data_IF_537387509482
#
_entry.id   IF_537387509482
#
_cell.length_a   1.000
_cell.length_b   1.000
_cell.length_c   1.000
_cell.angle_alpha   90.00
_cell.angle_beta   90.00
_cell.angle_gamma   90.00
#
_symmetry.space_group_name_H-M   'P 1'
#
loop_
_entity.id
_entity.type
_entity.pdbx_description
1 polymer ?
#
# COMPACT_ATOMS: atom_id res chain seq x y z
N UNK A 1 26.87 -5.21 -52.76
CA UNK A 1 25.93 -5.08 -52.01
C UNK A 1 24.66 -5.80 -51.10
N UNK A 2 25.44 -6.54 -49.65
CA UNK A 2 24.72 -6.92 -49.05
C UNK A 2 25.22 -6.59 -47.58
N UNK A 3 25.85 -5.98 -47.09
CA UNK A 3 26.72 -5.32 -46.02
C UNK A 3 24.91 -4.55 -45.13
N UNK A 4 24.68 -3.74 -46.01
CA UNK A 4 23.91 -2.93 -44.90
C UNK A 4 22.36 -3.77 -44.81
N UNK A 5 21.81 -4.63 -45.77
CA UNK A 5 20.78 -5.26 -45.19
C UNK A 5 20.89 -6.38 -44.17
N UNK A 6 22.42 -6.93 -43.90
CA UNK A 6 22.79 -7.65 -42.35
C UNK A 6 22.58 -6.51 -41.23
N UNK A 7 22.62 -5.47 -41.43
CA UNK A 7 23.00 -4.51 -40.42
C UNK A 7 21.65 -3.85 -40.54
N UNK A 8 20.78 -3.98 -41.55
CA UNK A 8 19.34 -3.46 -41.18
C UNK A 8 18.43 -4.56 -40.36
N UNK A 9 18.34 -6.12 -40.81
CA UNK A 9 18.09 -6.58 -40.07
C UNK A 9 18.29 -6.83 -38.41
N UNK A 10 19.80 -6.53 -37.99
CA UNK A 10 19.98 -6.88 -36.86
C UNK A 10 19.61 -5.74 -35.67
N UNK A 11 19.80 -4.41 -36.71
CA UNK A 11 18.54 -3.45 -36.12
C UNK A 11 17.51 -3.38 -35.45
N UNK A 12 16.52 -4.60 -36.19
CA UNK A 12 15.05 -4.58 -36.27
C UNK A 12 14.90 -5.80 -35.20
N UNK A 13 15.63 -6.78 -35.34
CA UNK A 13 15.81 -8.05 -34.00
C UNK A 13 16.25 -7.10 -32.81
N UNK A 14 17.12 -6.07 -32.50
CA UNK A 14 17.52 -5.99 -31.60
C UNK A 14 16.43 -4.98 -31.14
N UNK A 15 15.74 -4.05 -32.34
CA UNK A 15 14.44 -3.38 -31.57
C UNK A 15 13.05 -4.22 -31.09
N UNK A 16 13.40 -5.10 -31.89
CA UNK A 16 12.05 -6.32 -31.56
C UNK A 16 12.37 -6.78 -29.98
N UNK A 17 13.38 -7.33 -30.13
CA UNK A 17 14.08 -7.87 -28.37
C UNK A 17 13.77 -6.87 -27.46
N UNK A 18 13.86 -5.57 -27.74
CA UNK A 18 13.78 -4.26 -26.36
C UNK A 18 12.51 -4.50 -25.95
N UNK A 19 11.59 -4.69 -26.66
CA UNK A 19 9.91 -4.78 -26.51
C UNK A 19 9.45 -6.31 -25.54
N UNK A 20 9.98 -6.19 -24.22
CA UNK A 20 9.50 -6.99 -23.52
C UNK A 20 8.31 -6.55 -22.88
N UNK A 21 7.17 -8.04 -23.07
CA UNK A 21 6.11 -7.90 -22.07
C UNK A 21 6.24 -8.45 -20.69
N UNK A 22 7.22 -8.07 -20.18
CA UNK A 22 7.67 -8.40 -19.13
C UNK A 22 6.97 -7.51 -17.51
N UNK A 23 6.13 -6.19 -17.83
CA UNK A 23 5.49 -5.73 -16.80
C UNK A 23 4.16 -6.15 -16.43
N UNK A 24 3.26 -7.22 -17.60
CA UNK A 24 2.35 -7.74 -17.88
C UNK A 24 2.22 -9.17 -17.15
N UNK A 25 3.58 -9.70 -16.76
CA UNK A 25 3.96 -10.76 -16.57
C UNK A 25 4.29 -10.59 -15.15
N UNK A 26 4.74 -9.99 -14.63
CA UNK A 26 5.46 -9.13 -13.16
C UNK A 26 3.97 -9.03 -12.90
N UNK A 27 3.25 -8.37 -13.12
CA UNK A 27 2.08 -7.64 -12.89
C UNK A 27 0.66 -9.16 -12.19
N UNK A 28 0.92 -9.73 -13.42
CA UNK A 28 0.07 -10.99 -12.90
C UNK A 28 0.36 -11.78 -12.14
N UNK A 29 2.22 -12.10 -11.69
CA UNK A 29 2.47 -12.43 -10.41
C UNK A 29 2.25 -12.02 -8.96
N UNK A 30 2.28 -10.36 -9.43
CA UNK A 30 2.11 -9.54 -8.07
C UNK A 30 0.77 -9.66 -7.66
N UNK A 31 -0.22 -9.31 -8.48
CA UNK A 31 -1.99 -9.85 -8.43
C UNK A 31 -2.02 -11.52 -7.19
N UNK A 32 -1.43 -12.15 -8.11
CA UNK A 32 -1.34 -13.67 -8.13
C UNK A 32 -0.67 -13.68 -5.77
N UNK A 33 0.55 -12.98 -5.80
CA UNK A 33 1.18 -12.90 -4.53
C UNK A 33 0.24 -12.30 -3.89
N UNK A 34 -0.39 -10.91 -4.33
CA UNK A 34 -1.32 -10.47 -3.09
C UNK A 34 -2.56 -11.11 -2.28
N UNK A 35 -3.19 -11.84 -3.94
CA UNK A 35 -4.09 -12.35 -3.49
C UNK A 35 -4.24 -13.58 -2.41
N UNK A 36 -2.87 -14.16 -2.27
CA UNK A 36 -2.62 -14.99 -1.47
C UNK A 36 -2.21 -14.86 -0.22
N UNK A 37 -2.10 -13.74 0.02
CA UNK A 37 -1.39 -12.92 0.95
C UNK A 37 -2.80 -12.59 2.04
N UNK A 38 -3.98 -11.67 1.18
CA UNK A 38 -4.79 -10.91 1.30
C UNK A 38 -5.82 -12.47 1.76
N UNK A 39 -6.27 -13.20 1.55
CA UNK A 39 -6.69 -14.66 1.71
C UNK A 39 -5.91 -14.94 3.07
N UNK A 40 -4.58 -15.32 3.37
CA UNK A 40 -3.92 -16.00 4.47
C UNK A 40 -4.66 -15.06 5.69
N UNK A 41 -4.78 -13.56 5.57
CA UNK A 41 -4.48 -12.42 6.49
C UNK A 41 -6.27 -12.32 6.42
N UNK A 42 -7.49 -13.10 6.33
CA UNK A 42 -8.55 -13.46 6.11
C UNK A 42 -9.34 -12.28 5.62
N UNK A 43 -9.25 -11.66 4.45
CA UNK A 43 -9.89 -10.46 3.34
C UNK A 43 -10.48 -11.73 2.16
N UNK A 44 -11.02 -12.92 2.41
CA UNK A 44 -11.89 -13.09 1.63
C UNK A 44 -12.63 -12.83 0.69
N UNK A 45 -13.49 -12.09 1.20
CA UNK A 45 -14.58 -10.87 0.31
C UNK A 45 -13.92 -10.17 -0.49
N UNK A 46 -12.72 -9.24 -0.23
CA UNK A 46 -11.96 -8.30 -0.92
C UNK A 46 -11.22 -9.12 -1.89
N UNK A 47 -10.97 -10.23 -1.91
CA UNK A 47 -10.35 -10.76 -3.05
C UNK A 47 -11.29 -11.42 -3.54
N UNK A 48 -12.47 -11.51 -3.79
CA UNK A 48 -13.90 -11.98 -4.56
C UNK A 48 -13.92 -10.89 -5.22
N UNK A 49 -14.07 -9.56 -4.70
CA UNK A 49 -14.66 -8.18 -5.56
C UNK A 49 -13.31 -8.00 -6.44
N UNK A 50 -12.22 -8.37 -6.20
CA UNK A 50 -10.83 -8.13 -7.13
C UNK A 50 -11.65 -9.29 -8.51
N UNK A 51 -11.22 -10.50 -8.33
CA UNK A 51 -11.81 -11.07 -8.67
C UNK A 51 -13.02 -11.01 -10.05
N UNK A 52 -14.08 -10.69 -9.34
CA UNK A 52 -15.74 -9.90 -9.83
C UNK A 52 -15.46 -8.81 -11.00
N UNK A 53 -14.61 -7.91 -10.41
CA UNK A 53 -13.99 -6.85 -11.23
C UNK A 53 -13.74 -6.96 -12.73
N UNK A 54 -14.13 -6.14 -14.16
CA UNK A 54 -13.55 -5.91 -15.19
C UNK A 54 -11.88 -5.81 -14.79
N UNK A 55 -10.95 -5.63 -15.07
CA UNK A 55 -9.52 -4.91 -15.35
C UNK A 55 -9.89 -3.36 -15.48
N UNK A 56 -9.83 -2.33 -14.45
CA UNK A 56 -10.24 -1.56 -14.84
C UNK A 56 -8.52 -0.69 -15.06
N UNK A 57 -8.52 0.30 -15.68
CA UNK A 57 -6.92 0.99 -16.22
C UNK A 57 -6.59 1.79 -14.83
N UNK A 58 -7.45 1.94 -14.05
CA UNK A 58 -7.04 2.49 -12.35
C UNK A 58 -6.90 1.60 -11.76
N UNK A 59 -6.97 0.44 -11.80
CA UNK A 59 -6.69 -0.64 -11.15
C UNK A 59 -5.43 -1.88 -12.09
N UNK A 60 -5.35 -1.17 -13.25
CA UNK A 60 -4.03 -1.64 -13.83
C UNK A 60 -2.74 -0.82 -14.05
N UNK A 61 -2.21 -0.19 -12.87
CA UNK A 61 -1.05 0.37 -12.32
C UNK A 61 -1.07 0.15 -10.60
N UNK A 62 0.46 0.60 -10.69
CA UNK A 62 0.43 0.69 -9.17
C UNK A 62 -0.25 0.76 -8.50
N UNK A 63 -0.50 0.13 -7.30
CA UNK A 63 -1.92 0.16 -6.21
C UNK A 63 -1.49 -0.21 -5.01
N UNK A 64 -2.23 0.84 -3.70
CA UNK A 64 -2.62 0.37 -2.53
C UNK A 64 -4.07 -0.07 -2.23
N UNK A 65 -4.20 -0.96 -1.84
CA UNK A 65 -5.42 -1.46 -1.36
C UNK A 65 -5.68 -1.15 0.03
N UNK A 66 -7.12 -0.38 0.45
CA UNK A 66 -7.43 -0.43 1.58
C UNK A 66 -8.37 -1.29 1.84
N UNK A 67 -8.70 -2.09 2.86
CA UNK A 67 -9.28 -3.57 2.41
C UNK A 67 -10.18 -3.51 3.58
N UNK A 68 -11.67 -3.29 3.65
CA UNK A 68 -12.17 -3.34 4.57
C UNK A 68 -12.30 -5.46 4.93
N UNK A 69 -12.36 -5.65 6.22
CA UNK A 69 -12.52 -6.99 6.48
C UNK A 69 -14.08 -7.56 5.92
N UNK A 70 -13.85 -9.12 6.02
CA UNK A 70 -14.91 -9.45 5.82
C UNK A 70 -16.15 -9.46 6.51
N UNK A 71 -16.25 -9.10 8.24
CA UNK A 71 -17.07 -8.67 8.67
C UNK A 71 -17.96 -7.65 8.32
N UNK A 72 -17.24 -6.19 7.58
CA UNK A 72 -17.62 -5.31 7.57
C UNK A 72 -18.23 -5.60 6.13
N UNK A 73 -17.83 -5.82 5.20
CA UNK A 73 -17.75 -6.05 3.87
C UNK A 73 -19.53 -7.37 3.65
N UNK A 74 -19.66 -8.27 4.76
CA UNK A 74 -21.10 -8.63 5.27
C UNK A 74 -21.97 -8.26 5.20
N UNK A 75 -21.95 -6.77 5.57
CA UNK A 75 -23.20 -5.93 5.87
C UNK A 75 -23.38 -4.85 4.96
N UNK A 76 -22.76 -4.87 3.61
CA UNK A 76 -22.96 -3.79 2.44
C UNK A 76 -23.44 -4.30 1.59
N UNK A 77 -24.45 -4.06 1.55
CA UNK A 77 -25.21 -4.54 -0.26
C UNK A 77 -24.32 -3.32 -1.49
N UNK A 78 -23.61 -3.88 -1.85
CA UNK A 78 -22.74 -3.39 -3.20
C UNK A 78 -23.77 -4.45 -4.56
N UNK A 79 -23.53 -3.05 -5.26
CA UNK A 79 -25.01 -3.44 -6.40
C UNK A 79 -23.40 -3.80 -7.69
N UNK A 80 -24.63 -4.67 -8.68
CA UNK A 80 -23.64 -5.14 -9.71
C UNK A 80 -23.03 -3.81 -10.51
N UNK A 81 -22.36 -3.41 -11.05
CA UNK A 81 -21.75 -2.03 -11.69
C UNK A 81 -20.99 -1.32 -10.65
N UNK A 82 -21.51 -1.68 -9.28
CA UNK A 82 -20.66 -0.31 -8.51
C UNK A 82 -19.25 -1.09 -7.81
N UNK A 83 -18.85 -2.57 -7.95
CA UNK A 83 -17.38 -3.02 -7.69
C UNK A 83 -16.21 -2.23 -8.17
N UNK A 84 -16.21 -2.22 -9.09
CA UNK A 84 -14.92 -1.21 -9.73
C UNK A 84 -15.21 0.46 -9.02
N UNK A 85 -15.71 1.05 -9.16
CA UNK A 85 -16.04 2.17 -8.05
C UNK A 85 -15.37 1.77 -6.58
N UNK A 86 -16.07 0.59 -6.19
CA UNK A 86 -15.71 0.31 -5.06
C UNK A 86 -14.36 0.08 -4.58
N UNK A 87 -13.81 -0.64 -5.32
CA UNK A 87 -12.35 -0.71 -5.29
C UNK A 87 -11.68 0.29 -5.78
N UNK A 88 -12.24 1.23 -6.52
CA UNK A 88 -11.16 2.33 -6.75
C UNK A 88 -11.11 3.06 -5.83
N UNK A 89 -12.35 3.81 -4.99
CA UNK A 89 -12.24 4.02 -3.64
C UNK A 89 -11.75 3.78 -2.55
N UNK A 90 -11.47 2.19 -2.97
CA UNK A 90 -10.58 1.83 -1.91
C UNK A 90 -8.97 1.28 -2.55
N UNK A 91 -8.48 2.07 -2.75
CA UNK A 91 -6.94 1.84 -3.62
C UNK A 91 -6.30 3.22 -3.58
N UNK A 92 -5.29 3.36 -3.79
CA UNK A 92 -4.01 4.55 -3.85
C UNK A 92 -3.21 4.24 -5.21
N UNK A 93 -3.30 5.24 -6.01
CA UNK A 93 -2.52 4.55 -7.24
C UNK A 93 -1.31 5.10 -7.00
N UNK A 94 -0.52 4.07 -5.86
CA UNK A 94 0.98 3.91 -5.76
C UNK A 94 0.87 2.90 -4.87
N UNK A 95 1.64 2.34 -4.63
CA UNK A 95 2.23 1.35 -3.79
C UNK A 95 2.89 1.27 -3.01
N UNK A 96 2.31 1.50 -1.76
CA UNK A 96 2.98 2.59 -0.22
C UNK A 96 2.56 1.58 0.59
N UNK A 97 3.81 1.16 1.46
CA UNK A 97 3.83 0.70 2.68
C UNK A 97 3.64 1.11 3.70
N UNK A 98 3.35 0.86 4.98
CA UNK A 98 2.90 1.86 5.85
C UNK A 98 4.04 2.61 6.44
N UNK A 99 5.18 1.78 6.39
CA UNK A 99 5.92 2.88 7.25
C UNK A 99 6.04 4.30 6.01
N UNK A 100 5.57 4.20 5.13
CA UNK A 100 6.35 5.37 3.91
C UNK A 100 4.60 5.78 3.86
N UNK A 101 3.22 5.40 4.49
CA UNK A 101 2.25 6.46 4.79
C UNK A 101 2.57 7.24 6.00
N UNK A 102 2.87 6.51 6.76
CA UNK A 102 3.47 7.57 8.61
C UNK A 102 4.15 8.30 8.33
N UNK A 103 5.13 9.20 6.61
CA UNK A 103 5.59 10.01 6.57
C UNK A 103 4.98 11.02 5.92
N UNK A 104 3.40 10.67 5.95
CA UNK A 104 2.90 11.60 5.82
C UNK A 104 1.96 12.25 7.03
N UNK A 105 2.41 14.23 7.02
CA UNK A 105 1.67 14.40 7.97
C UNK A 105 0.16 14.82 8.42
N UNK A 106 -0.26 14.90 9.26
CA UNK A 106 -1.60 15.03 10.00
C UNK A 106 -1.95 16.06 8.74
N UNK A 107 -3.44 16.09 7.95
CA UNK A 107 -3.99 16.84 7.01
C UNK A 107 -3.54 16.94 5.75
N UNK A 108 -2.71 15.85 5.27
CA UNK A 108 -2.20 15.07 4.33
C UNK A 108 -3.09 14.91 3.18
N UNK A 109 -3.75 15.22 2.08
CA UNK A 109 -4.23 14.78 1.52
C UNK A 109 -4.14 13.72 0.46
N UNK A 110 -4.07 12.37 -0.13
CA UNK A 110 -3.74 11.66 -1.36
C UNK A 110 -4.89 11.59 -1.98
N UNK A 111 -4.73 10.88 -3.33
CA UNK A 111 -6.01 10.63 -4.26
C UNK A 111 -6.29 8.92 -3.59
N UNK A 112 -7.28 8.61 -4.20
CA UNK A 112 -7.75 7.37 -4.11
C UNK A 112 -7.58 6.82 -5.73
N UNK A 113 -7.60 5.96 -6.28
CA UNK A 113 -7.83 5.65 -7.76
C UNK A 113 -8.79 5.83 -8.14
N UNK A 114 -10.45 6.37 -7.69
CA UNK A 114 -11.33 6.74 -7.87
C UNK A 114 -11.36 8.27 -8.60
N UNK A 115 -11.66 8.60 -9.65
CA UNK A 115 -11.27 10.16 -9.95
C UNK A 115 -11.98 10.82 -8.84
N UNK A 116 -11.44 12.23 -8.32
CA UNK A 116 -12.43 13.25 -7.64
C UNK A 116 -12.43 13.16 -6.45
N UNK A 117 -11.72 11.72 -6.39
CA UNK A 117 -12.18 11.11 -4.40
C UNK A 117 -10.57 11.18 -4.09
N UNK A 118 -10.74 11.99 -2.75
CA UNK A 118 -9.93 11.99 -2.31
C UNK A 118 -9.39 11.69 -0.39
N UNK A 119 -8.19 11.17 -0.17
CA UNK A 119 -8.59 10.66 1.39
C UNK A 119 -7.32 11.61 2.19
N UNK A 120 -8.14 11.74 3.01
CA UNK A 120 -7.74 13.15 4.33
C UNK A 120 -6.62 11.67 5.14
N UNK A 121 -5.79 12.16 5.47
CA UNK A 121 -4.34 11.47 6.62
C UNK A 121 -5.11 12.01 7.53
N UNK A 122 -5.19 11.08 8.89
CA UNK A 122 -4.90 11.32 10.30
C UNK A 122 -3.78 10.91 11.07
N UNK A 123 -2.95 11.08 11.16
CA UNK A 123 -1.46 10.47 11.97
C UNK A 123 -1.73 10.92 13.38
N UNK A 124 -2.17 10.50 14.33
CA UNK A 124 -2.12 10.54 16.18
C UNK A 124 -0.83 9.75 16.57
N UNK A 125 0.53 9.47 15.59
CA UNK A 125 0.83 8.42 16.01
C UNK A 125 0.70 6.92 16.06
N UNK A 126 2.01 5.70 16.95
CA UNK A 126 2.43 4.83 16.54
C UNK A 126 1.41 3.62 16.10
N UNK A 127 -0.17 3.66 16.02
CA UNK A 127 -1.29 2.60 15.52
C UNK A 127 -2.41 3.54 15.85
N UNK A 128 -2.45 4.90 15.42
CA UNK A 128 -3.45 5.60 15.34
C UNK A 128 -3.56 6.49 13.83
N UNK A 129 -3.41 5.51 12.66
CA UNK A 129 -3.44 6.26 11.20
C UNK A 129 -5.28 5.98 10.55
N UNK A 130 -5.74 6.79 10.03
CA UNK A 130 -6.63 7.26 9.61
C UNK A 130 -6.83 7.99 8.39
N UNK A 131 -7.47 7.16 6.99
CA UNK A 131 -7.61 7.94 5.90
C UNK A 131 -9.31 7.91 5.95
N UNK A 132 -9.67 9.47 6.07
CA UNK A 132 -11.33 9.66 5.58
C UNK A 132 -12.16 8.96 6.98
N UNK A 133 -11.55 9.26 8.17
CA UNK A 133 -12.33 8.93 9.45
C UNK A 133 -12.12 7.46 9.86
N UNK A 134 -11.76 6.67 8.50
CA UNK A 134 -11.47 5.20 8.72
C UNK A 134 -9.68 4.78 9.11
N UNK A 135 -9.78 3.86 9.84
CA UNK A 135 -8.55 3.45 10.62
C UNK A 135 -7.95 2.37 9.86
N UNK A 136 -6.61 2.27 9.71
CA UNK A 136 -6.11 0.71 9.19
C UNK A 136 -5.12 0.22 10.93
N UNK A 137 -5.79 -0.60 10.41
CA UNK A 137 -5.97 -1.98 11.38
C UNK A 137 -5.06 -2.95 11.16
N UNK A 138 -4.71 -2.93 10.19
CA UNK A 138 -3.51 -4.23 9.41
C UNK A 138 -2.85 -3.68 8.65
N UNK A 139 -1.54 -3.35 8.74
CA UNK A 139 -0.54 -2.64 7.76
C UNK A 139 0.29 -3.87 7.44
N UNK A 140 0.81 -3.28 6.33
CA UNK A 140 1.32 -4.41 5.02
C UNK A 140 1.11 -6.20 5.23
N UNK A 141 -0.01 -5.89 5.08
CA UNK A 141 -0.98 -7.21 4.23
C UNK A 141 0.01 -7.78 2.94
N UNK A 142 0.03 -7.12 2.16
CA UNK A 142 1.21 -7.53 0.97
C UNK A 142 2.54 -6.90 0.62
N UNK A 143 3.29 -7.88 0.88
CA UNK A 143 5.13 -7.43 0.74
C UNK A 143 5.76 -8.07 -0.37
N UNK A 144 5.07 -9.47 -0.67
CA UNK A 144 5.79 -10.24 -1.71
C UNK A 144 6.51 -9.68 -3.13
N UNK A 145 5.10 -8.80 -3.72
CA UNK A 145 5.31 -8.31 -4.90
C UNK A 145 5.92 -6.90 -5.02
N UNK A 146 5.97 -6.12 -5.87
CA UNK A 146 6.37 -4.84 -6.06
C UNK A 146 5.27 -4.04 -5.90
N UNK A 147 4.47 -4.17 -7.30
CA UNK A 147 3.17 -2.94 -8.00
C UNK A 147 1.92 -3.30 -6.70
N UNK A 148 1.43 -4.19 -6.09
CA UNK A 148 0.73 -4.23 -5.29
C UNK A 148 0.83 -4.14 -3.38
N UNK A 149 0.25 -3.29 -2.91
CA UNK A 149 0.47 -2.83 -1.17
C UNK A 149 -1.12 -3.35 -1.15
N UNK A 150 -1.53 -3.61 0.03
CA UNK A 150 -2.74 -3.54 0.81
C UNK A 150 -2.30 -3.69 2.26
N UNK A 151 -3.72 -2.89 2.93
CA UNK A 151 -3.63 -2.55 4.55
C UNK A 151 -5.09 -2.54 4.50
N UNK A 152 -5.39 -3.69 5.58
CA UNK A 152 -6.36 -3.93 6.36
C UNK A 152 -7.25 -2.28 7.10
N UNK A 153 -8.59 -1.93 6.76
CA UNK A 153 -8.92 -0.89 7.24
C UNK A 153 -10.36 -1.17 8.00
N UNK A 154 -10.56 -0.54 9.25
CA UNK A 154 -11.42 -0.74 10.15
C UNK A 154 -13.22 0.01 9.60
N UNK A 155 -13.21 0.02 8.38
CA UNK A 155 -14.86 0.69 7.92
C UNK A 155 -14.57 0.56 6.32
N UNK A 156 -15.50 1.27 5.71
CA UNK A 156 -15.59 1.05 4.34
C UNK A 156 -15.35 2.89 3.95
N UNK A 157 -14.44 2.98 3.03
CA UNK A 157 -14.64 4.54 2.70
C UNK A 157 -16.05 4.91 1.98
N UNK A 158 -16.40 6.15 2.58
CA UNK A 158 -17.42 7.23 2.32
C UNK A 158 -17.76 6.87 0.63
N UNK A 159 -19.24 6.83 0.12
CA UNK A 159 -19.43 6.84 -1.40
C UNK A 159 -19.28 8.09 -1.71
N UNK A 160 -19.56 8.71 -1.34
CA UNK A 160 -19.53 10.10 -1.29
C UNK A 160 -18.07 10.72 -1.24
N UNK A 161 -17.61 11.13 -2.94
CA UNK A 161 -15.70 11.33 -2.51
C UNK A 161 -15.89 13.08 -2.05
N UNK A 162 -15.08 13.30 -1.15
CA UNK A 162 -14.87 15.00 -0.80
C UNK A 162 -14.18 15.58 -2.07
N UNK A 163 -14.75 16.15 -2.48
CA UNK A 163 -14.49 16.84 -3.53
C UNK A 163 -13.66 18.48 -2.68
N UNK A 164 -12.26 18.70 -3.36
CA UNK A 164 -12.31 20.01 -2.70
C UNK A 164 -12.33 21.10 -2.66
N UNK A 165 -13.90 21.23 -3.24
CA UNK A 165 -14.67 22.35 -3.38
C UNK A 165 -15.25 22.87 -2.08
N UNK A 166 -15.48 22.21 -1.25
CA UNK A 166 -16.48 22.21 0.00
C UNK A 166 -15.62 22.84 1.09
N UNK A 167 -14.36 23.12 1.29
CA UNK A 167 -13.85 23.48 2.43
C UNK A 167 -13.30 24.88 2.34
N UNK A 168 -14.42 25.96 2.11
CA UNK A 168 -14.32 27.07 2.10
C UNK A 168 -14.12 27.21 3.84
N UNK A 169 -12.70 27.20 3.72
CA UNK A 169 -12.16 28.04 5.21
C UNK A 169 -12.33 29.38 5.01
N UNK A 170 -13.01 29.83 6.57
CA UNK A 170 -13.00 30.74 6.65
C UNK A 170 -12.43 31.79 6.98
N UNK A 171 -11.76 32.18 6.20
CA UNK A 171 -10.61 33.40 5.76
C UNK A 171 -10.70 34.50 6.76
N UNK A 172 -10.01 34.57 7.78
CA UNK A 172 -10.56 35.81 8.36
C UNK A 172 -10.18 37.27 7.54
N UNK A 173 -10.92 38.25 7.71
CA UNK A 173 -11.31 39.27 6.72
C UNK A 173 -9.84 40.00 7.30
N UNK A 174 -8.48 40.11 6.43
CA UNK A 174 -7.19 40.56 6.29
C UNK A 174 -7.64 41.72 5.40
N UNK A 175 -8.17 42.92 6.15
CA UNK A 175 -8.49 44.31 5.69
C UNK A 175 -7.11 45.21 5.95
N UNK A 176 -6.54 44.92 5.13
CA UNK A 176 -4.72 45.83 5.08
C UNK A 176 -4.64 47.33 4.66
N UNK A 177 -4.92 47.95 5.96
CA UNK A 177 -3.98 49.50 6.01
C UNK A 177 -3.87 49.56 7.34
N UNK A 178 -2.18 49.36 7.06
CA UNK A 178 -0.98 49.56 7.56
C UNK A 178 -0.78 50.27 9.14
N UNK A 179 0.42 50.48 9.56
CA UNK A 179 1.21 49.84 10.64
C UNK A 179 1.71 49.31 11.94
N UNK A 180 1.62 49.18 13.04
CA UNK A 180 1.79 49.26 14.05
C UNK A 180 2.22 48.26 15.36
N UNK A 181 3.73 48.32 15.68
CA UNK A 181 4.10 47.19 16.35
C UNK A 181 3.67 47.63 17.72
N UNK A 182 3.23 46.02 18.32
CA UNK A 182 3.36 45.73 20.03
C UNK A 182 3.21 45.07 20.62
N UNK A 183 4.15 44.16 21.19
CA UNK A 183 4.11 42.93 21.72
C UNK A 183 3.27 43.13 22.71
N UNK A 184 1.97 42.30 22.69
CA UNK A 184 1.19 42.29 23.89
C UNK A 184 1.98 41.63 25.42
N UNK A 185 1.69 42.44 26.35
CA UNK A 185 2.57 42.34 27.84
C UNK A 185 1.82 40.65 28.25
N UNK A 186 2.76 40.31 28.68
CA UNK A 186 2.99 38.71 29.33
C UNK A 186 1.76 38.66 30.84
N UNK A 187 0.47 37.85 30.53
CA UNK A 187 -0.78 37.31 31.27
C UNK A 187 0.25 37.05 32.76
N UNK A 188 0.14 37.39 33.79
CA UNK A 188 0.58 36.65 35.16
C UNK A 188 0.15 35.56 35.47
N UNK A 189 0.65 34.44 35.14
CA UNK A 189 0.13 33.68 35.57
C UNK A 189 -0.20 33.41 37.30
N UNK A 190 -1.18 32.48 37.58
CA UNK A 190 -1.71 32.72 38.69
C UNK A 190 -1.41 30.83 39.25
N UNK A 191 -1.13 30.74 40.04
CA UNK A 191 -0.94 30.15 41.01
C UNK A 191 -0.44 28.49 40.65
N UNK A 192 1.00 27.60 41.43
CA UNK A 192 1.55 26.11 41.28
C UNK A 192 -0.09 24.99 41.86
N UNK A 193 0.18 24.34 41.01
CA UNK A 193 -1.21 22.91 41.46
C UNK A 193 -0.17 22.39 41.95
N UNK A 194 -0.56 21.70 43.09
CA UNK A 194 -0.35 21.01 44.22
C UNK A 194 0.83 19.64 43.39
N UNK A 195 1.44 19.04 43.98
CA UNK A 195 2.15 17.67 43.75
C UNK A 195 1.03 16.37 43.64
N UNK A 196 1.00 15.44 42.72
CA UNK A 196 0.34 14.68 42.62
C UNK A 196 0.54 13.84 43.95
N UNK A 197 -0.67 12.45 44.04
CA UNK A 197 -0.28 11.75 45.48
C UNK A 197 0.83 10.53 44.86
N UNK A 198 1.06 10.15 45.61
CA UNK A 198 1.84 8.62 45.21
C UNK A 198 0.86 7.55 44.98
N UNK A 199 1.68 6.57 44.13
CA UNK A 199 1.29 5.69 43.22
C UNK A 199 0.76 4.87 44.53
N UNK A 200 -0.47 3.79 44.50
CA UNK A 200 -0.79 2.62 45.09
C UNK A 200 0.50 1.46 45.06
N UNK A 201 0.52 0.92 46.16
CA UNK A 201 1.45 -0.40 46.16
C UNK A 201 1.33 -1.44 45.52
N UNK A 202 2.18 -1.99 44.61
CA UNK A 202 2.01 -3.06 43.76
C UNK A 202 0.74 -4.07 44.69
N UNK A 203 -0.06 -4.84 43.89
CA UNK A 203 -0.93 -5.76 44.35
C UNK A 203 -0.04 -6.98 44.10
N UNK A 204 0.01 -7.57 44.80
CA UNK A 204 0.67 -9.10 44.72
C UNK A 204 -0.40 -9.86 43.92
N UNK A 205 -0.27 -9.89 42.73
CA UNK A 205 -0.82 -11.00 42.00
C UNK A 205 0.37 -12.18 41.99
N UNK A 206 -0.37 -13.11 42.44
CA UNK A 206 0.78 -14.39 42.12
C UNK A 206 0.21 -14.73 41.45
N UNK A 207 1.40 -14.86 40.05
CA UNK A 207 1.27 -15.78 38.97
C UNK A 207 1.55 -17.23 39.29
N UNK A 208 0.57 -17.67 38.60
CA UNK A 208 0.87 -19.35 38.96
C UNK A 208 2.56 -19.55 37.97
N UNK A 209 2.38 -21.03 38.36
CA UNK A 209 4.10 -21.20 38.03
C UNK A 209 4.46 -22.14 36.84
N UNK A 210 4.78 -21.96 36.11
CA UNK A 210 5.07 -22.40 34.19
C UNK A 210 5.64 -23.96 35.02
N UNK A 211 4.36 -24.65 34.34
CA UNK A 211 5.06 -26.48 34.12
C UNK A 211 6.24 -26.72 33.04
N UNK A 212 7.14 -26.91 33.25
CA UNK A 212 8.15 -27.51 32.51
C UNK A 212 7.65 -28.79 32.20
N UNK A 213 7.62 -29.03 30.78
CA UNK A 213 7.71 -29.95 29.66
C UNK A 213 8.76 -29.93 28.99
N UNK A 214 9.81 -31.06 29.17
CA UNK A 214 10.87 -30.73 28.37
C UNK A 214 10.81 -32.10 27.68
N UNK A 215 10.62 -31.91 25.96
CA UNK A 215 11.08 -32.63 25.55
C UNK A 215 12.15 -32.26 24.38
N UNK A 216 13.28 -32.28 23.86
CA UNK A 216 14.34 -32.94 22.64
C UNK A 216 13.91 -32.04 21.48
N UNK A 217 14.99 -31.49 21.41
CA UNK A 217 15.01 -30.89 19.72
C UNK A 217 15.39 -32.08 18.76
N UNK A 218 15.10 -31.62 17.28
CA UNK A 218 14.97 -32.71 16.53
C UNK A 218 15.30 -31.34 14.60
N UNK A 219 16.15 -32.17 14.29
CA UNK A 219 17.27 -31.88 14.03
C UNK A 219 16.99 -31.59 12.21
N UNK A 220 17.73 -30.44 11.46
CA UNK A 220 17.84 -29.69 10.40
C UNK A 220 16.89 -30.30 8.96
N UNK A 221 16.80 -29.32 8.04
CA UNK A 221 16.15 -29.32 7.05
C UNK A 221 16.28 -28.26 6.24
N UNK A 222 17.28 -27.81 5.52
CA UNK A 222 17.07 -26.40 4.52
C UNK A 222 16.70 -26.59 3.29
N UNK A 223 15.53 -26.64 2.93
CA UNK A 223 15.56 -27.02 0.96
C UNK A 223 16.52 -25.51 0.35
N UNK A 224 17.40 -26.23 -0.27
CA UNK A 224 18.47 -24.81 -1.40
C UNK A 224 17.70 -24.82 -2.31
N UNK A 225 16.56 -23.87 -2.36
CA UNK A 225 15.74 -23.16 -3.36
C UNK A 225 16.78 -22.89 -4.92
N UNK A 226 16.77 -23.78 -5.91
CA UNK A 226 17.36 -23.79 -7.36
C UNK A 226 16.96 -22.79 -8.01
N UNK A 227 17.74 -21.87 -8.35
CA UNK A 227 17.74 -20.59 -8.90
C UNK A 227 18.20 -20.85 -10.42
N UNK A 228 16.46 -20.41 -10.97
CA UNK A 228 16.66 -20.75 -12.24
C UNK A 228 17.12 -19.87 -13.05
N UNK A 229 18.56 -20.21 -13.50
CA UNK A 229 18.99 -19.14 -14.34
C UNK A 229 19.52 -19.82 -15.82
N UNK A 230 18.40 -20.02 -16.65
CA UNK A 230 18.69 -20.83 -17.34
C UNK A 230 17.95 -20.01 -18.64
N UNK A 231 17.48 -18.58 -18.91
CA UNK A 231 17.15 -17.99 -19.85
C UNK A 231 18.23 -17.35 -20.89
N UNK A 232 19.06 -17.03 -19.85
CA UNK A 232 20.45 -15.86 -20.39
C UNK A 232 21.60 -16.65 -21.25
N UNK A 233 21.75 -17.70 -20.56
CA UNK A 233 22.52 -19.09 -21.38
C UNK A 233 22.17 -19.80 -22.59
N UNK A 234 21.04 -19.86 -22.70
CA UNK A 234 20.29 -20.03 -23.85
C UNK A 234 20.42 -19.21 -25.02
N UNK A 235 20.11 -18.12 -24.97
CA UNK A 235 20.31 -17.15 -25.69
C UNK A 235 21.55 -16.52 -26.13
N UNK A 236 22.48 -16.63 -25.73
CA UNK A 236 24.18 -16.65 -25.55
C UNK A 236 24.65 -17.88 -26.58
N UNK A 237 23.89 -18.91 -26.09
CA UNK A 237 24.48 -19.90 -27.05
C UNK A 237 23.42 -19.83 -28.56
N UNK A 238 22.16 -19.58 -28.47
CA UNK A 238 21.85 -19.92 -29.78
C UNK A 238 22.45 -18.90 -30.51
N UNK A 239 23.01 -17.35 -30.01
CA UNK A 239 23.98 -16.54 -31.17
C UNK A 239 25.23 -16.84 -31.13
N UNK A 240 25.79 -17.62 -30.54
CA UNK A 240 27.19 -18.15 -30.73
C UNK A 240 27.17 -19.19 -31.58
N UNK A 241 25.85 -19.99 -31.69
CA UNK A 241 25.61 -21.18 -32.74
C UNK A 241 25.60 -20.38 -34.13
N UNK A 242 24.90 -19.26 -34.19
CA UNK A 242 24.66 -18.59 -35.67
C UNK A 242 26.07 -18.39 -36.30
N UNK A 243 26.66 -17.95 -35.42
CA UNK A 243 28.18 -17.26 -35.68
C UNK A 243 29.08 -17.96 -36.20
N UNK A 244 29.07 -19.73 -36.01
CA UNK A 244 29.97 -20.51 -35.84
C UNK A 244 29.25 -21.05 -37.54
N UNK A 245 27.82 -21.13 -38.24
CA UNK A 245 27.52 -21.40 -39.17
C UNK A 245 28.07 -20.69 -40.73
N UNK A 246 28.36 -19.29 -40.25
CA UNK A 246 28.66 -18.37 -40.91
C UNK A 246 30.38 -18.12 -41.12
N UNK A 247 30.85 -18.77 -40.59
CA UNK A 247 32.33 -18.64 -40.79
C UNK A 247 32.89 -20.08 -41.58
#
# INVERSE_FOLDING_TARGET
MGSNTFLEIFLLLMLISLITPSDINSRNEDIVAATREMQRANYFTFVMLINMSPLDPGLEGNVTFLMPNDRILANIGLQEGSISNFLLRHSIPSPLLFDVLQQFPTGTTVPSSLPNCMLRITNNGRKNYVLNNVKIISPNICVAGSSIRCHGIDGVLSETCASEANYSVPSPPCNSTEPSCKASPPIPSPFPLAPPPPPPPPSTSTAPSPTIANVGPEKSGSPHWVSYDGSLNFLACLMLSLTWIYF
#
